data_IF_274235094054
#
_entry.id   IF_274235094054
#
_cell.length_a   1.000
_cell.length_b   1.000
_cell.length_c   1.000
_cell.angle_alpha   90.00
_cell.angle_beta   90.00
_cell.angle_gamma   90.00
#
_symmetry.space_group_name_H-M   'P 1'
#
loop_
_entity.id
_entity.type
_entity.pdbx_description
1 polymer ?
#
# COMPACT_ATOMS: atom_id res chain seq x y z
N UNK A 1 -0.37 -31.91 94.95
CA UNK A 1 -0.49 -30.19 95.60
C UNK A 1 -1.02 -30.03 94.27
N UNK A 2 -2.30 -29.08 94.49
CA UNK A 2 -2.72 -28.24 94.96
C UNK A 2 -2.63 -27.22 93.82
N UNK A 3 -3.11 -26.56 92.59
CA UNK A 3 -4.55 -25.49 92.97
C UNK A 3 -3.41 -23.90 92.53
N UNK A 4 -4.13 -23.45 91.55
CA UNK A 4 -4.33 -22.22 91.71
C UNK A 4 -3.33 -21.23 91.49
N UNK A 5 -4.25 -20.21 90.39
CA UNK A 5 -4.39 -19.32 90.05
C UNK A 5 -3.53 -18.28 89.83
N UNK A 6 -4.18 -16.90 88.81
CA UNK A 6 -3.89 -16.00 88.62
C UNK A 6 -2.91 -15.02 87.00
N UNK A 7 -3.76 -14.84 86.01
CA UNK A 7 -4.13 -13.43 85.39
C UNK A 7 -3.29 -12.90 85.35
N UNK A 8 -2.44 -12.45 84.24
CA UNK A 8 -1.99 -10.81 83.64
C UNK A 8 -2.48 -10.91 82.24
N UNK A 9 -3.36 -9.78 82.64
CA UNK A 9 -3.64 -9.15 80.82
C UNK A 9 -2.67 -8.26 80.35
N UNK A 10 -2.49 -8.14 78.79
CA UNK A 10 -1.49 -7.04 78.74
C UNK A 10 -2.10 -6.74 76.84
N UNK A 11 -2.99 -5.69 77.20
CA UNK A 11 -3.29 -5.36 75.27
C UNK A 11 -2.24 -5.03 75.01
N UNK A 12 -1.68 -5.01 73.69
CA UNK A 12 -1.13 -4.09 72.59
C UNK A 12 -1.78 -3.80 71.59
N UNK A 13 -2.08 -2.48 71.41
CA UNK A 13 -2.94 -1.75 70.62
C UNK A 13 -2.01 -1.74 69.30
N UNK A 14 -2.05 -2.65 68.27
CA UNK A 14 -1.26 -2.82 66.97
C UNK A 14 -2.31 -1.56 66.15
N UNK A 15 -1.51 -0.33 66.21
CA UNK A 15 -1.92 0.87 64.96
C UNK A 15 -1.32 0.25 63.62
N UNK A 16 -2.95 -0.09 62.84
CA UNK A 16 -2.83 -0.26 61.34
C UNK A 16 -2.83 0.91 60.66
N UNK A 17 -1.37 1.39 59.98
CA UNK A 17 -1.32 2.65 59.58
C UNK A 17 -1.94 2.31 57.80
N UNK A 18 -3.10 1.98 57.83
CA UNK A 18 -3.51 1.66 56.60
C UNK A 18 -3.20 3.13 55.31
N UNK A 19 -2.07 2.71 54.90
CA UNK A 19 -1.65 3.27 53.67
C UNK A 19 -2.62 3.42 53.05
N UNK A 20 -2.93 4.63 51.90
CA UNK A 20 -3.63 5.98 51.38
C UNK A 20 -3.42 4.69 50.32
N UNK A 21 -4.94 4.23 49.97
CA UNK A 21 -4.95 3.52 48.03
C UNK A 21 -4.87 4.95 47.53
N UNK A 22 -3.62 5.49 46.60
CA UNK A 22 -3.81 6.35 45.51
C UNK A 22 -4.62 5.78 44.46
N UNK A 23 -5.56 5.87 44.20
CA UNK A 23 -5.62 5.08 42.81
C UNK A 23 -4.67 6.10 42.00
N UNK A 24 -3.98 4.54 41.11
CA UNK A 24 -3.18 4.86 39.93
C UNK A 24 -4.40 5.10 39.17
N UNK A 25 -4.25 6.61 38.52
CA UNK A 25 -5.24 6.54 37.30
C UNK A 25 -4.44 5.81 36.56
N UNK A 26 -4.10 4.79 35.90
CA UNK A 26 -3.21 4.50 34.49
C UNK A 26 -4.33 4.52 33.62
N UNK A 27 -4.11 6.42 33.29
CA UNK A 27 -4.17 6.70 31.79
C UNK A 27 -3.11 5.86 31.21
N UNK A 28 -3.53 5.05 30.76
CA UNK A 28 -2.86 4.48 29.63
C UNK A 28 -3.12 5.22 28.43
N UNK A 29 -2.73 5.98 28.44
CA UNK A 29 -2.05 6.67 27.21
C UNK A 29 -2.14 5.55 25.93
N UNK A 30 -3.15 5.76 25.30
CA UNK A 30 -3.08 4.63 23.62
C UNK A 30 -1.80 4.90 22.95
N UNK A 31 -0.70 4.24 23.46
CA UNK A 31 0.68 4.07 22.89
C UNK A 31 0.55 3.15 21.91
N UNK A 32 0.64 2.93 20.72
CA UNK A 32 0.39 2.19 19.40
C UNK A 32 -0.83 1.69 18.96
N UNK A 33 -1.33 2.93 17.84
CA UNK A 33 -1.68 2.41 16.67
C UNK A 33 -1.30 2.85 15.75
N UNK A 34 -0.13 4.01 15.87
CA UNK A 34 0.37 4.58 14.67
C UNK A 34 1.91 3.84 14.76
N UNK A 35 2.54 2.65 15.62
CA UNK A 35 3.64 2.05 15.30
C UNK A 35 3.41 0.41 14.69
N UNK A 36 2.20 0.16 14.37
CA UNK A 36 1.87 -1.30 13.40
C UNK A 36 1.26 -1.11 12.02
N UNK A 37 1.65 0.11 11.40
CA UNK A 37 1.22 0.68 10.23
C UNK A 37 2.30 0.27 9.45
N UNK A 38 2.39 -0.11 8.18
CA UNK A 38 3.60 -0.04 7.10
C UNK A 38 3.99 1.61 7.02
N UNK A 39 5.84 1.57 6.36
CA UNK A 39 5.78 2.72 6.10
C UNK A 39 5.66 4.19 5.27
N UNK A 40 4.79 3.08 4.50
CA UNK A 40 3.78 3.72 2.94
C UNK A 40 2.33 4.69 3.90
N UNK A 41 1.76 4.10 4.54
CA UNK A 41 0.56 4.18 5.08
C UNK A 41 0.65 6.04 6.19
N UNK A 42 0.55 7.08 6.11
CA UNK A 42 1.52 8.12 7.37
C UNK A 42 -0.18 8.62 7.54
N UNK A 43 -1.15 8.53 7.02
CA UNK A 43 -2.38 9.22 8.00
C UNK A 43 -3.65 8.23 8.59
N UNK A 44 -4.39 8.77 9.02
CA UNK A 44 -5.91 7.90 9.78
C UNK A 44 -6.87 7.94 9.35
N UNK A 45 -7.40 8.29 8.10
CA UNK A 45 -7.94 8.43 6.99
C UNK A 45 -8.41 7.00 6.96
N UNK A 46 -9.71 6.17 6.90
CA UNK A 46 -10.45 5.20 6.92
C UNK A 46 -10.01 4.36 5.42
N UNK A 47 -9.31 3.19 5.43
CA UNK A 47 -9.27 2.82 3.83
C UNK A 47 -10.39 1.85 3.39
N UNK A 48 -10.55 2.29 2.46
CA UNK A 48 -11.68 1.15 1.39
C UNK A 48 -11.13 -0.44 1.99
N UNK A 49 -11.95 -1.29 2.31
CA UNK A 49 -11.45 -2.94 2.26
C UNK A 49 -10.62 -3.00 1.29
N UNK A 50 -10.59 -2.78 -0.04
CA UNK A 50 -9.44 -3.25 -1.24
C UNK A 50 -8.29 -2.37 -0.94
N UNK A 51 -7.80 -1.25 -0.52
CA UNK A 51 -6.72 -0.33 -0.48
C UNK A 51 -6.42 -1.15 1.09
N UNK A 52 -6.91 -1.23 1.77
CA UNK A 52 -6.67 -1.67 3.14
C UNK A 52 -6.05 -3.52 3.22
N UNK A 53 -6.76 -4.16 2.63
CA UNK A 53 -5.72 -5.64 1.79
C UNK A 53 -4.49 -5.26 1.20
N UNK A 54 -4.54 -4.29 0.32
CA UNK A 54 -2.81 -3.86 -0.19
C UNK A 54 -2.32 -3.75 0.28
N UNK A 55 -2.43 -2.62 1.48
CA UNK A 55 -1.71 -2.34 2.60
C UNK A 55 -1.22 -3.20 3.35
N UNK A 56 -1.79 -4.20 3.77
CA UNK A 56 -1.21 -5.52 4.56
C UNK A 56 0.29 -6.40 3.31
N UNK A 57 -0.94 -6.53 2.55
CA UNK A 57 -0.22 -7.82 1.29
C UNK A 57 1.25 -6.83 0.77
N UNK A 58 1.53 -5.52 0.58
CA UNK A 58 2.52 -4.85 0.33
C UNK A 58 3.38 -4.45 1.95
N UNK A 59 2.63 -4.59 3.40
CA UNK A 59 3.89 -4.37 4.07
C UNK A 59 5.50 -4.99 4.44
N UNK A 60 5.32 -6.16 4.26
CA UNK A 60 6.63 -6.74 4.04
C UNK A 60 7.49 -6.47 2.83
N UNK A 61 7.26 -6.18 1.68
CA UNK A 61 8.04 -5.86 0.36
C UNK A 61 8.31 -4.40 -0.12
N UNK A 62 7.39 -3.36 0.57
CA UNK A 62 7.57 -2.01 0.54
C UNK A 62 9.10 -1.62 1.76
N UNK A 63 9.77 -0.81 0.83
CA UNK A 63 10.80 0.02 1.95
C UNK A 63 11.02 1.65 1.19
N UNK A 64 10.55 2.31 2.82
CA UNK A 64 10.64 3.41 2.42
C UNK A 64 11.63 4.90 2.50
N UNK A 65 11.53 5.48 1.96
CA UNK A 65 12.96 6.55 2.09
C UNK A 65 12.17 7.69 2.46
N UNK A 66 11.94 8.08 4.18
CA UNK A 66 10.80 8.81 4.28
C UNK A 66 12.19 10.81 4.45
N UNK A 67 13.33 10.41 3.60
CA UNK A 67 13.83 11.71 3.57
C UNK A 67 13.48 12.45 1.91
N UNK A 68 12.20 11.82 1.21
CA UNK A 68 11.74 11.92 -0.04
C UNK A 68 10.05 12.05 0.11
N UNK A 69 9.81 13.20 -0.23
CA UNK A 69 8.22 13.22 -0.75
C UNK A 69 7.90 13.26 -1.83
N UNK A 70 6.62 12.16 -1.77
CA UNK A 70 6.14 12.30 -3.82
C UNK A 70 4.78 12.78 -3.49
N UNK A 71 3.64 12.34 -4.05
CA UNK A 71 2.40 12.50 -4.28
C UNK A 71 1.95 12.53 -2.19
N UNK A 72 1.18 13.70 -2.28
CA UNK A 72 0.20 13.76 -0.75
C UNK A 72 1.08 13.45 0.60
N UNK A 73 2.44 13.74 0.46
CA UNK A 73 3.33 13.73 1.47
C UNK A 73 3.52 12.31 1.69
N UNK A 74 3.35 11.34 0.66
CA UNK A 74 3.95 10.05 0.87
C UNK A 74 5.23 10.01 0.77
N UNK A 75 5.99 8.91 1.42
CA UNK A 75 7.49 8.54 1.07
C UNK A 75 7.96 8.25 0.32
N UNK A 76 8.70 8.38 -0.56
CA UNK A 76 9.73 7.56 -1.61
C UNK A 76 9.66 6.41 -1.82
N UNK A 77 8.84 5.57 -1.62
CA UNK A 77 8.75 4.17 -1.92
C UNK A 77 9.04 3.55 -3.07
N UNK A 78 9.70 2.04 -2.12
CA UNK A 78 10.29 1.27 -3.28
C UNK A 78 10.23 -0.39 -2.95
N UNK A 79 10.11 -1.38 -4.03
CA UNK A 79 9.84 -2.65 -4.05
C UNK A 79 11.01 -3.12 -5.21
N UNK A 80 11.87 -4.17 -4.20
CA UNK A 80 13.68 -4.46 -5.20
C UNK A 80 13.50 -3.57 -6.21
N UNK A 81 14.42 -2.58 -5.32
CA UNK A 81 14.86 -1.48 -5.61
C UNK A 81 14.07 -0.62 -6.52
N UNK A 82 13.08 -0.91 -7.11
CA UNK A 82 12.55 0.22 -7.76
C UNK A 82 11.91 1.15 -7.33
N UNK A 83 11.95 3.03 -7.53
CA UNK A 83 11.38 3.71 -6.72
C UNK A 83 10.51 4.31 -7.05
N UNK A 84 9.72 4.60 -6.12
CA UNK A 84 8.34 5.53 -7.26
C UNK A 84 8.79 6.89 -7.82
N UNK A 85 9.46 7.42 -7.22
CA UNK A 85 10.31 8.52 -7.97
C UNK A 85 10.79 8.77 -9.24
N UNK A 86 11.60 7.37 -9.30
CA UNK A 86 11.88 7.18 -10.38
C UNK A 86 10.93 7.18 -11.69
N UNK A 87 9.97 6.58 -11.67
CA UNK A 87 8.96 6.66 -12.21
C UNK A 87 6.96 7.30 -12.10
N UNK A 88 7.57 8.36 -11.08
CA UNK A 88 6.59 9.62 -11.10
C UNK A 88 5.87 10.20 -12.48
N UNK A 89 5.21 9.81 -12.53
CA UNK A 89 4.17 10.35 -13.83
C UNK A 89 4.26 12.22 -13.52
N UNK A 90 4.05 12.72 -12.46
CA UNK A 90 3.63 13.88 -11.79
C UNK A 90 4.70 14.69 -12.11
N UNK A 91 6.19 14.37 -12.05
CA UNK A 91 7.12 14.92 -12.71
C UNK A 91 7.83 15.44 -13.91
N UNK A 92 7.00 14.12 -14.60
CA UNK A 92 7.25 14.02 -16.30
C UNK A 92 7.08 15.16 -17.28
N UNK A 93 6.27 15.55 -16.79
CA UNK A 93 5.71 16.58 -17.73
C UNK A 93 4.49 16.43 -19.27
N UNK A 94 4.48 14.71 -19.03
CA UNK A 94 3.64 13.99 -20.07
C UNK A 94 2.04 13.87 -19.33
N UNK A 95 1.18 14.07 -20.22
CA UNK A 95 0.01 13.02 -19.41
C UNK A 95 -0.01 11.78 -18.81
N UNK A 96 -0.73 11.63 -17.54
CA UNK A 96 -0.86 10.26 -17.17
C UNK A 96 -1.00 8.92 -17.86
N UNK A 97 -1.74 9.19 -19.54
CA UNK A 97 -1.47 8.02 -20.24
C UNK A 97 -0.17 7.99 -21.29
N UNK A 98 -0.04 9.01 -21.46
CA UNK A 98 1.30 9.44 -22.24
C UNK A 98 2.68 8.88 -21.38
N UNK A 99 2.77 9.00 -20.55
CA UNK A 99 3.69 8.74 -19.24
C UNK A 99 3.16 7.19 -19.43
N UNK A 100 2.49 6.81 -19.26
CA UNK A 100 2.32 5.20 -18.86
C UNK A 100 2.98 4.50 -20.41
N UNK A 101 2.01 4.41 -21.31
CA UNK A 101 2.54 4.04 -22.70
C UNK A 101 4.22 4.55 -23.30
N UNK A 102 4.65 5.63 -22.66
CA UNK A 102 6.30 5.55 -22.56
C UNK A 102 7.64 5.05 -21.58
N UNK A 103 6.47 4.57 -20.56
CA UNK A 103 7.62 4.20 -19.59
C UNK A 103 7.52 2.72 -19.02
N UNK A 104 6.54 1.85 -19.72
CA UNK A 104 5.95 0.57 -19.13
C UNK A 104 5.65 0.12 -20.42
N UNK A 105 6.56 -0.02 -21.54
CA UNK A 105 7.41 -0.49 -22.41
C UNK A 105 7.13 -1.87 -22.33
N UNK A 106 6.91 -2.52 -22.92
CA UNK A 106 6.94 -4.47 -22.79
C UNK A 106 7.92 -4.83 -24.32
N UNK A 107 8.60 -6.11 -24.05
CA UNK A 107 9.53 -6.40 -24.99
C UNK A 107 8.94 -6.69 -26.41
N UNK A 108 8.04 -6.68 -26.91
CA UNK A 108 7.06 -6.74 -28.02
C UNK A 108 7.19 -5.73 -29.13
N UNK A 109 7.97 -4.15 -28.25
CA UNK A 109 7.94 -3.24 -28.69
C UNK A 109 9.70 -3.00 -29.18
N UNK A 110 10.15 -3.85 -29.09
CA UNK A 110 11.63 -4.22 -29.41
C UNK A 110 11.75 -5.65 -30.21
N UNK A 111 11.23 -6.13 -30.72
CA UNK A 111 11.43 -6.54 -31.93
C UNK A 111 11.31 -8.16 -30.70
N UNK A 112 11.38 -8.39 -29.56
CA UNK A 112 11.07 -9.62 -28.94
C UNK A 112 9.38 -10.09 -29.34
N UNK A 113 9.42 -11.38 -28.20
CA UNK A 113 7.87 -11.66 -27.92
C UNK A 113 7.64 -10.88 -26.62
N UNK A 114 6.14 -10.84 -26.72
CA UNK A 114 5.54 -10.60 -25.38
C UNK A 114 5.75 -10.84 -23.87
N UNK A 115 6.26 -12.66 -24.19
CA UNK A 115 6.29 -13.61 -23.29
C UNK A 115 7.55 -13.34 -22.66
N UNK A 116 8.92 -12.75 -23.28
CA UNK A 116 10.07 -12.37 -22.90
C UNK A 116 9.97 -11.08 -22.38
N UNK A 117 8.90 -10.66 -21.70
CA UNK A 117 9.12 -9.36 -21.04
C UNK A 117 9.49 -9.80 -19.27
N UNK A 118 10.03 -9.08 -18.94
CA UNK A 118 9.88 -8.90 -17.05
C UNK A 118 8.71 -8.98 -16.44
N UNK A 119 8.27 -9.79 -16.17
CA UNK A 119 6.89 -9.61 -15.40
C UNK A 119 7.15 -8.86 -14.05
N UNK A 120 8.31 -9.34 -13.21
CA UNK A 120 8.77 -8.86 -12.23
C UNK A 120 8.45 -7.46 -11.95
N UNK A 121 9.90 -6.81 -13.13
CA UNK A 121 10.00 -4.94 -12.90
C UNK A 121 8.63 -4.78 -12.91
N UNK A 122 7.44 -5.47 -13.83
CA UNK A 122 6.05 -4.73 -14.09
C UNK A 122 5.41 -5.08 -12.60
N UNK A 123 5.22 -6.03 -11.61
CA UNK A 123 5.10 -6.81 -10.61
C UNK A 123 5.73 -5.44 -9.54
N UNK A 124 6.93 -5.43 -9.44
CA UNK A 124 7.68 -4.07 -8.73
C UNK A 124 6.81 -2.65 -9.06
N UNK A 125 6.88 -2.19 -9.89
CA UNK A 125 6.47 -0.75 -10.44
C UNK A 125 4.56 -0.42 -9.92
N UNK A 126 4.00 -1.70 -10.38
CA UNK A 126 2.93 -1.57 -9.90
C UNK A 126 2.73 -1.75 -8.25
N UNK A 127 3.24 -2.77 -7.21
CA UNK A 127 3.52 -2.65 -5.63
C UNK A 127 3.79 -1.16 -5.48
N UNK A 128 4.90 -0.18 -6.17
CA UNK A 128 5.23 0.96 -5.71
C UNK A 128 4.00 1.81 -6.12
N UNK A 129 2.78 2.03 -7.14
CA UNK A 129 2.13 2.45 -7.45
C UNK A 129 0.88 2.24 -6.14
N UNK A 130 0.55 1.12 -5.65
CA UNK A 130 -0.31 0.43 -5.07
C UNK A 130 0.21 1.25 -3.63
N UNK A 131 1.35 1.08 -3.56
CA UNK A 131 1.55 1.56 -2.07
C UNK A 131 1.47 3.36 -2.10
N UNK A 132 1.93 3.75 -2.65
CA UNK A 132 1.61 5.33 -2.90
C UNK A 132 0.09 5.34 -2.67
N UNK A 133 -0.86 4.83 -3.71
CA UNK A 133 -2.55 4.38 -3.43
C UNK A 133 -2.96 4.70 -1.88
N UNK A 134 -2.12 3.64 -1.21
CA UNK A 134 -2.35 3.51 -0.03
C UNK A 134 -2.20 4.79 1.07
N UNK A 135 -0.45 5.24 1.07
CA UNK A 135 -0.43 6.36 1.12
C UNK A 135 -1.00 7.74 1.32
N UNK A 136 -1.61 7.97 0.08
CA UNK A 136 -2.23 8.98 -0.56
C UNK A 136 -3.83 9.18 -0.09
N UNK A 137 -4.57 7.79 0.21
CA UNK A 137 -5.89 7.46 1.18
C UNK A 137 -6.28 7.73 2.12
N UNK A 138 -4.87 7.41 3.18
CA UNK A 138 -4.35 7.38 4.54
C UNK A 138 -4.56 8.58 4.78
N UNK A 139 -4.54 9.56 3.90
CA UNK A 139 -4.14 10.71 4.04
C UNK A 139 -5.63 12.22 3.42
N UNK A 140 -6.46 11.13 2.65
CA UNK A 140 -7.59 11.94 2.16
C UNK A 140 -7.28 12.70 0.42
N UNK A 141 -6.49 12.03 0.27
CA UNK A 141 -5.48 12.96 -0.93
C UNK A 141 -6.23 12.23 -2.21
N UNK A 142 -6.04 12.99 -3.44
CA UNK A 142 -7.13 13.14 -4.61
C UNK A 142 -5.77 11.91 -5.50
N UNK A 143 -6.45 10.78 -6.06
CA UNK A 143 -5.60 9.60 -6.79
C UNK A 143 -5.57 10.02 -8.38
N UNK A 144 -4.68 10.99 -8.30
CA UNK A 144 -4.17 11.42 -9.66
C UNK A 144 -3.51 9.87 -10.16
N UNK A 145 -2.99 9.08 -9.45
CA UNK A 145 -2.27 7.82 -10.16
C UNK A 145 -2.77 6.69 -10.94
N UNK A 146 -4.67 7.37 -10.92
CA UNK A 146 -5.04 5.92 -11.21
C UNK A 146 -5.11 5.55 -12.88
N UNK A 147 -4.68 6.21 -13.64
CA UNK A 147 -3.94 5.96 -15.08
C UNK A 147 -3.17 4.97 -15.16
N UNK A 148 -1.79 5.90 -14.56
CA UNK A 148 -0.36 4.48 -14.68
C UNK A 148 -0.71 3.41 -13.66
N UNK A 149 -1.57 3.32 -12.66
CA UNK A 149 -1.80 2.24 -12.02
C UNK A 149 -2.63 1.13 -13.20
N UNK A 150 -3.81 1.49 -13.27
CA UNK A 150 -4.55 0.30 -14.01
C UNK A 150 -3.83 0.53 -15.59
N UNK A 151 -2.66 0.92 -15.90
CA UNK A 151 -2.13 0.54 -17.07
C UNK A 151 -1.04 -0.49 -16.69
N UNK A 152 -0.63 -0.37 -15.82
CA UNK A 152 0.00 -1.16 -14.94
C UNK A 152 -0.57 -2.63 -14.97
N UNK A 153 -1.35 -2.84 -14.29
CA UNK A 153 -2.27 -4.14 -14.11
C UNK A 153 -2.80 -4.34 -15.40
N UNK A 154 -3.03 -3.71 -16.00
CA UNK A 154 -3.35 -4.05 -17.76
C UNK A 154 -2.47 -4.44 -18.69
N UNK A 155 -0.75 -4.09 -18.29
CA UNK A 155 0.64 -4.83 -19.03
C UNK A 155 0.37 -5.83 -18.26
N UNK A 156 0.27 -6.23 -16.93
CA UNK A 156 0.96 -7.69 -16.17
C UNK A 156 -0.49 -8.48 -16.78
N UNK A 157 -1.51 -8.33 -17.29
CA UNK A 157 -2.65 -9.47 -17.47
C UNK A 157 -1.74 -9.82 -18.69
N UNK A 158 -1.58 -8.79 -19.58
CA UNK A 158 -0.88 -8.77 -20.79
C UNK A 158 -0.02 -10.31 -21.08
N UNK A 159 1.26 -9.54 -20.28
CA UNK A 159 2.18 -10.52 -19.94
C UNK A 159 2.01 -11.74 -19.34
N UNK A 160 1.27 -11.70 -18.06
CA UNK A 160 0.86 -13.61 -18.13
C UNK A 160 0.07 -13.98 -18.94
N UNK A 161 -0.91 -13.34 -19.66
CA UNK A 161 -1.21 -14.08 -20.61
C UNK A 161 -0.27 -14.95 -21.74
N UNK A 162 0.49 -14.00 -22.17
CA UNK A 162 1.32 -14.42 -23.56
C UNK A 162 2.32 -15.28 -22.50
N UNK A 163 2.53 -15.61 -21.57
CA UNK A 163 3.39 -16.64 -20.62
C UNK A 163 2.81 -17.71 -20.46
N UNK A 164 1.06 -17.79 -20.90
CA UNK A 164 0.50 -18.95 -20.70
C UNK A 164 -0.31 -19.18 -19.03
N UNK A 165 -0.32 -17.93 -18.53
CA UNK A 165 -0.90 -18.13 -17.17
C UNK A 165 -1.56 -16.78 -17.27
N UNK A 166 -3.03 -17.02 -17.94
CA UNK A 166 -3.77 -15.82 -17.64
C UNK A 166 -4.60 -15.85 -16.21
N UNK A 167 -5.18 -14.53 -15.91
CA UNK A 167 -5.42 -14.59 -14.93
C UNK A 167 -6.74 -14.99 -14.73
N UNK A 168 -7.63 -15.54 -13.74
CA UNK A 168 -8.88 -15.64 -13.56
C UNK A 168 -9.86 -15.56 -13.53
N UNK A 169 -9.61 -14.25 -12.29
CA UNK A 169 -10.21 -12.82 -11.63
C UNK A 169 -11.09 -12.06 -12.70
N UNK A 170 -11.69 -11.59 -13.24
CA UNK A 170 -12.70 -10.89 -13.93
C UNK A 170 -12.52 -9.38 -13.88
N UNK A 171 -11.78 -8.92 -12.71
CA UNK A 171 -11.94 -7.80 -12.63
C UNK A 171 -9.89 -7.42 -12.89
N UNK A 172 -9.44 -8.54 -13.35
CA UNK A 172 -7.92 -8.61 -13.69
C UNK A 172 -7.01 -9.17 -15.04
N UNK A 173 -8.58 -9.66 -15.97
CA UNK A 173 -9.04 -9.76 -17.44
C UNK A 173 -8.25 -8.60 -18.38
N UNK A 174 -7.82 -8.37 -19.22
CA UNK A 174 -7.00 -7.53 -20.27
C UNK A 174 -8.05 -6.52 -20.67
N UNK A 175 -9.37 -7.44 -21.04
CA UNK A 175 -10.58 -6.37 -21.55
C UNK A 175 -10.76 -5.14 -20.56
N UNK A 176 -11.05 -5.68 -19.41
CA UNK A 176 -11.64 -5.44 -18.02
C UNK A 176 -10.54 -3.86 -18.08
N UNK A 177 -9.03 -4.50 -17.77
CA UNK A 177 -8.01 -3.38 -17.29
C UNK A 177 -8.04 -2.59 -18.77
N UNK A 178 -8.11 -3.09 -19.90
CA UNK A 178 -8.53 -2.03 -20.80
C UNK A 178 -8.87 -0.05 -21.00
N UNK A 179 -10.59 -1.39 -20.28
CA UNK A 179 -11.80 -0.15 -20.24
C UNK A 179 -11.31 0.68 -18.76
N UNK A 180 -11.33 0.18 -17.56
CA UNK A 180 -10.64 0.61 -16.89
C UNK A 180 -9.58 2.03 -17.11
N UNK A 181 -8.57 1.72 -17.93
CA UNK A 181 -7.07 2.60 -18.75
C UNK A 181 -7.95 3.52 -19.04
N UNK A 182 -8.38 3.35 -20.82
CA UNK A 182 -9.77 4.33 -21.32
C UNK A 182 -10.75 5.15 -20.16
N UNK A 183 -11.22 4.47 -19.77
CA UNK A 183 -12.32 5.11 -18.53
C UNK A 183 -11.69 6.33 -17.06
N UNK A 184 -10.47 6.20 -17.21
CA UNK A 184 -9.99 7.19 -16.38
C UNK A 184 -8.73 7.78 -16.69
N UNK A 185 -9.08 7.79 -18.11
CA UNK A 185 -8.15 8.81 -19.47
C UNK A 185 -9.13 9.54 -20.65
N UNK A 186 -9.89 10.08 -19.89
CA UNK A 186 -11.24 10.63 -21.28
C UNK A 186 -10.86 11.64 -21.99
N UNK A 187 -9.83 12.44 -21.33
CA UNK A 187 -8.81 13.77 -22.15
C UNK A 187 -8.35 13.21 -22.33
N UNK A 188 -7.48 12.31 -22.69
CA UNK A 188 -5.99 12.05 -23.70
C UNK A 188 -6.16 12.05 -25.32
N UNK A 189 -5.12 12.36 -26.11
CA UNK A 189 -5.37 12.80 -27.33
C UNK A 189 -5.70 11.08 -27.91
N UNK A 190 -6.40 11.10 -28.84
CA UNK A 190 -7.28 9.86 -29.47
C UNK A 190 -6.08 8.83 -29.69
N UNK A 191 -4.97 9.02 -30.33
CA UNK A 191 -3.62 8.31 -30.82
C UNK A 191 -3.29 7.51 -29.57
N UNK A 192 -3.09 8.05 -28.21
CA UNK A 192 -2.98 7.24 -26.82
C UNK A 192 -4.42 6.10 -26.47
N UNK A 193 -4.99 6.35 -26.91
CA UNK A 193 -6.28 5.45 -26.60
C UNK A 193 -6.69 4.63 -27.35
N UNK A 194 -6.40 4.49 -28.75
CA UNK A 194 -6.08 4.13 -30.04
C UNK A 194 -5.34 2.88 -29.72
N UNK A 195 -3.47 3.50 -28.94
CA UNK A 195 -2.67 2.52 -28.95
C UNK A 195 -2.90 1.85 -27.83
N UNK A 196 -4.13 2.20 -26.63
CA UNK A 196 -4.21 1.37 -25.68
C UNK A 196 -4.91 -0.30 -25.85
N UNK A 197 -6.38 0.59 -26.98
CA UNK A 197 -6.98 -0.48 -27.56
C UNK A 197 -6.39 -1.41 -28.11
N UNK A 198 -5.22 -0.91 -28.85
CA UNK A 198 -4.05 -2.15 -29.94
C UNK A 198 -3.42 -2.85 -29.19
N UNK A 199 -3.34 -2.43 -28.26
CA UNK A 199 -2.07 -3.36 -27.13
C UNK A 199 -3.00 -4.27 -26.51
N UNK A 200 -4.38 -4.17 -26.39
CA UNK A 200 -5.46 -5.56 -25.75
C UNK A 200 -5.53 -6.67 -26.36
N UNK A 201 -5.22 -6.29 -27.84
CA UNK A 201 -4.91 -7.39 -28.55
C UNK A 201 -3.61 -7.93 -28.61
N UNK A 202 -3.73 -9.45 -27.40
CA UNK A 202 -2.84 -9.98 -27.33
C UNK A 202 -2.21 -10.93 -29.06
N UNK A 203 -1.12 -10.53 -29.18
CA UNK A 203 -0.88 -11.23 -30.28
C UNK A 203 0.63 -12.42 -30.37
N UNK A 204 0.35 -13.77 -30.60
CA UNK A 204 1.52 -14.21 -30.09
C UNK A 204 3.32 -13.67 -31.19
#
# INVERSE_FOLDING_TARGET
MQQSFLLALTAMIGATIAAPKIPLRTVAGTINARQNRPCFAIGNEELPEETANIENELASVIQCDTSVQTLSGVPDVSSNGLKYSAIDFSTSGMTPLEFSLNMFTTADQFGKTLADTDLELFENALNVYLATEVGIRSVGGELGIKVPKFFLEFQISRIQTAQGNPPQEPGLQIDHLRDKVLKNAPREDQQLLDEVTRLATVRE
#
